data_IF_878096910901
#
_entry.id   IF_878096910901
#
_cell.length_a   1.000
_cell.length_b   1.000
_cell.length_c   1.000
_cell.angle_alpha   90.00
_cell.angle_beta   90.00
_cell.angle_gamma   90.00
#
_symmetry.space_group_name_H-M   'P 1'
#
loop_
_entity.id
_entity.type
_entity.pdbx_description
1 polymer ?
#
# COMPACT_ATOMS: atom_id res chain seq x y z
N UNK A 1 -12.26 7.01 -10.12
CA UNK A 1 -12.60 6.53 -8.79
C UNK A 1 -12.52 5.38 -8.37
N UNK A 2 -12.05 4.92 -7.28
CA UNK A 2 -11.18 3.74 -6.66
C UNK A 2 -12.71 3.26 -6.62
N UNK A 3 -13.20 2.15 -7.27
CA UNK A 3 -14.31 1.33 -6.39
C UNK A 3 -13.70 0.39 -5.64
N UNK A 4 -13.85 0.71 -4.46
CA UNK A 4 -13.71 -0.46 -3.32
C UNK A 4 -14.65 -0.93 -2.63
N UNK A 5 -14.62 -2.26 -3.05
CA UNK A 5 -15.56 -3.41 -2.99
C UNK A 5 -15.11 -4.39 -1.67
N UNK A 6 -16.76 -4.86 -0.60
CA UNK A 6 -16.25 -5.82 0.43
C UNK A 6 -15.85 -6.60 0.37
N UNK A 7 -15.30 -7.69 -0.65
CA UNK A 7 -14.58 -8.89 -0.99
C UNK A 7 -13.30 -8.25 -1.51
N UNK A 8 -12.64 -6.61 -1.68
CA UNK A 8 -11.28 -6.61 -1.90
C UNK A 8 -10.86 -6.75 -0.63
N UNK A 9 -9.74 -7.93 -0.19
CA UNK A 9 -8.48 -7.90 0.52
C UNK A 9 -7.44 -6.58 0.72
N UNK A 10 -7.35 -6.31 2.27
CA UNK A 10 -6.34 -5.10 2.47
C UNK A 10 -5.09 -5.35 2.86
N UNK A 11 -3.76 -5.40 1.86
CA UNK A 11 -2.54 -5.72 2.65
C UNK A 11 -1.55 -4.62 3.19
N UNK A 12 -1.89 -4.64 4.72
CA UNK A 12 -0.98 -3.09 5.22
C UNK A 12 0.63 -3.80 4.68
N UNK A 13 1.18 -2.93 3.99
CA UNK A 13 2.77 -3.35 4.46
C UNK A 13 3.31 -3.03 6.32
N UNK A 14 4.21 -4.27 6.79
CA UNK A 14 4.14 -3.55 8.60
C UNK A 14 5.72 -3.56 8.16
N UNK A 15 6.58 -3.64 7.38
CA UNK A 15 8.07 -2.58 7.51
C UNK A 15 7.43 -1.30 6.31
N UNK A 16 8.58 0.05 6.88
CA UNK A 16 8.36 1.14 6.03
C UNK A 16 8.59 0.77 4.52
N UNK A 17 8.01 1.63 3.99
CA UNK A 17 8.13 1.36 2.05
C UNK A 17 9.08 2.68 1.65
N UNK A 18 10.15 2.75 0.97
CA UNK A 18 10.79 3.88 0.25
C UNK A 18 9.37 4.58 -0.55
N UNK A 19 9.09 5.87 -0.08
CA UNK A 19 8.19 7.02 -0.87
C UNK A 19 8.91 7.28 -2.01
N UNK A 20 9.84 7.45 -2.29
CA UNK A 20 10.27 7.51 -3.67
C UNK A 20 10.35 7.07 -5.27
N UNK A 21 9.32 5.74 -4.29
CA UNK A 21 8.51 4.74 -5.11
C UNK A 21 7.51 4.83 -5.56
N UNK A 22 7.65 5.07 -7.45
CA UNK A 22 6.05 4.89 -8.11
C UNK A 22 5.68 4.04 -8.39
N UNK A 23 5.01 3.50 -9.03
CA UNK A 23 3.67 2.29 -9.39
C UNK A 23 4.59 1.10 -9.13
N UNK A 24 5.68 1.40 -10.54
CA UNK A 24 6.00 -0.07 -10.26
C UNK A 24 7.23 -0.47 -8.94
N UNK A 25 7.87 0.13 -8.78
CA UNK A 25 8.39 0.21 -7.62
C UNK A 25 7.85 -0.85 -6.45
N UNK A 26 6.82 0.03 -6.07
CA UNK A 26 5.40 -0.27 -4.91
C UNK A 26 4.69 -1.55 -5.45
N UNK A 27 4.76 -2.07 -7.03
CA UNK A 27 4.26 -3.05 -7.39
C UNK A 27 5.16 -4.36 -7.23
N UNK A 28 6.74 -4.05 -7.60
CA UNK A 28 7.71 -4.86 -7.02
C UNK A 28 7.62 -4.98 -5.66
N UNK A 29 7.44 -4.16 -5.09
CA UNK A 29 7.57 -4.50 -3.35
C UNK A 29 6.39 -5.37 -2.69
N UNK A 30 5.11 -5.46 -3.63
CA UNK A 30 4.50 -6.66 -3.29
C UNK A 30 4.73 -7.47 -3.75
N UNK A 31 5.25 -7.86 -4.92
CA UNK A 31 5.64 -9.27 -5.19
C UNK A 31 7.03 -9.80 -4.27
N UNK A 32 8.44 -9.19 -3.81
CA UNK A 32 9.44 -9.00 -3.56
C UNK A 32 9.25 -9.47 -1.80
N UNK A 33 9.01 -8.35 -1.28
CA UNK A 33 8.74 -8.49 0.28
C UNK A 33 7.10 -8.71 0.86
N UNK A 34 6.26 -8.63 -0.03
CA UNK A 34 5.17 -9.12 0.42
C UNK A 34 4.50 -10.40 -0.15
N UNK A 35 4.97 -11.09 -1.04
CA UNK A 35 5.20 -12.17 -1.55
C UNK A 35 3.44 -12.18 -2.84
N UNK A 36 2.86 -11.08 -2.86
CA UNK A 36 1.67 -11.13 -3.31
C UNK A 36 1.76 -10.56 -4.98
N UNK A 37 1.05 -11.27 -5.25
CA UNK A 37 0.76 -10.59 -7.03
C UNK A 37 0.06 -9.04 -6.89
N UNK A 38 0.60 -8.03 -7.26
CA UNK A 38 -0.04 -6.77 -7.45
C UNK A 38 -1.15 -6.91 -8.18
N UNK A 39 -1.33 -7.63 -9.21
CA UNK A 39 -2.26 -7.38 -10.10
C UNK A 39 -3.85 -7.94 -9.77
N UNK A 40 -4.10 -8.79 -9.03
CA UNK A 40 -5.34 -9.33 -7.91
C UNK A 40 -6.05 -8.61 -7.80
N UNK A 41 -6.52 -7.18 -7.82
CA UNK A 41 -7.32 -6.15 -7.53
C UNK A 41 -7.36 -5.98 -5.65
N UNK A 42 -6.35 -6.42 -5.27
CA UNK A 42 -6.02 -6.48 -4.11
C UNK A 42 -5.21 -4.65 -3.66
N UNK A 43 -5.85 -4.31 -2.29
CA UNK A 43 -5.28 -3.22 -1.54
C UNK A 43 -4.20 -3.18 -0.79
N UNK A 44 -2.82 -2.58 -1.71
CA UNK A 44 -1.83 -2.73 -1.02
C UNK A 44 -1.50 -1.38 -0.38
N UNK A 45 -1.20 -1.16 0.90
CA UNK A 45 -1.15 0.05 2.08
C UNK A 45 0.28 0.17 2.63
N UNK A 46 1.42 0.95 2.49
CA UNK A 46 2.34 1.37 2.53
C UNK A 46 2.35 2.24 3.38
N UNK A 47 3.45 2.85 4.30
CA UNK A 47 3.66 3.52 5.30
C UNK A 47 4.98 3.72 5.18
N UNK A 48 5.09 5.66 4.80
CA UNK A 48 6.70 6.33 5.21
C UNK A 48 7.54 5.20 6.30
N UNK A 49 8.91 5.57 6.61
CA UNK A 49 9.83 5.51 7.79
C UNK A 49 8.66 6.79 8.28
N UNK A 50 8.23 7.60 8.65
CA UNK A 50 8.36 8.65 9.70
C UNK A 50 6.85 8.54 10.01
N UNK A 51 5.95 7.51 9.69
CA UNK A 51 5.17 7.29 9.72
C UNK A 51 3.92 8.43 9.50
N UNK A 52 4.68 9.62 8.22
CA UNK A 52 3.40 10.40 8.40
C UNK A 52 2.54 10.64 7.42
N UNK A 53 2.77 9.55 6.39
CA UNK A 53 2.33 8.90 4.93
C UNK A 53 1.82 7.79 4.90
N UNK A 54 1.07 7.77 3.99
CA UNK A 54 0.94 6.43 3.35
C UNK A 54 0.33 6.53 1.82
N UNK A 55 0.77 5.93 0.89
CA UNK A 55 0.41 5.47 0.08
C UNK A 55 -0.18 3.40 -0.83
N UNK A 56 -1.53 3.60 -1.06
CA UNK A 56 -2.41 2.81 -1.89
C UNK A 56 -2.01 2.88 -2.63
N UNK A 57 -1.68 1.42 -3.20
CA UNK A 57 -1.60 1.00 -4.50
C UNK A 57 -2.99 -0.19 -4.73
N UNK A 58 -3.32 -0.40 -5.64
CA UNK A 58 -4.50 -0.86 -6.54
C UNK A 58 -4.31 -1.57 -7.77
N UNK A 59 -4.47 -2.46 -8.29
CA UNK A 59 -4.71 -3.02 -10.04
C UNK A 59 -6.40 -3.14 -10.14
N UNK A 60 -7.11 -1.86 -10.80
CA UNK A 60 -8.44 -2.48 -11.68
C UNK A 60 -8.66 -3.15 -12.75
N UNK A 61 -7.51 -3.72 -13.18
CA UNK A 61 -7.72 -4.95 -14.50
C UNK A 61 -7.29 -4.10 -15.64
N UNK A 62 -7.36 -2.91 -15.92
CA UNK A 62 -6.80 -1.29 -17.04
C UNK A 62 -5.90 -0.88 -16.38
N UNK A 63 -5.48 -0.52 -15.36
CA UNK A 63 -4.50 -0.36 -14.72
C UNK A 63 -3.88 0.13 -13.22
N UNK A 64 -3.08 0.20 -12.49
CA UNK A 64 -2.72 1.12 -11.11
C UNK A 64 -3.14 1.88 -10.80
N UNK A 65 -4.01 2.53 -9.47
CA UNK A 65 -3.96 3.17 -9.34
C UNK A 65 -2.91 3.60 -7.99
N UNK A 66 -2.47 4.87 -7.66
CA UNK A 66 -1.77 5.04 -6.75
C UNK A 66 -2.53 6.40 -5.81
N UNK A 67 -2.84 5.90 -4.76
CA UNK A 67 -3.22 7.24 -3.71
C UNK A 67 -2.33 7.66 -3.29
N UNK A 68 -1.95 8.81 -2.59
CA UNK A 68 -0.89 9.27 -1.37
C UNK A 68 -1.85 10.19 -0.53
N UNK A 69 -1.70 10.15 0.71
CA UNK A 69 -1.86 10.64 1.40
C UNK A 69 -0.63 11.07 2.73
N UNK A 70 -0.97 12.60 2.89
CA UNK A 70 0.16 13.33 3.69
C UNK A 70 -0.70 13.96 5.04
N UNK A 71 -0.23 13.43 6.22
CA UNK A 71 -0.76 13.98 7.35
C UNK A 71 -0.10 15.68 7.56
N UNK A 72 -0.73 16.62 7.65
CA UNK A 72 0.05 17.59 8.28
C UNK A 72 0.33 18.14 9.53
N UNK A 73 -0.35 17.27 10.60
CA UNK A 73 0.59 16.61 11.90
C UNK A 73 -0.19 15.37 12.12
N UNK A 74 0.81 14.96 12.91
CA UNK A 74 0.52 13.22 14.01
C UNK A 74 0.86 12.03 12.80
N UNK A 75 0.96 11.07 13.10
CA UNK A 75 1.54 9.54 12.54
C UNK A 75 0.42 8.91 12.25
N UNK A 76 0.65 7.37 11.44
CA UNK A 76 -0.45 6.77 11.56
C UNK A 76 -0.17 5.30 12.21
N UNK A 77 -0.92 4.88 12.96
CA UNK A 77 -0.06 4.11 13.96
C UNK A 77 -0.78 2.56 13.83
N UNK A 78 0.06 1.52 13.03
CA UNK A 78 -0.42 0.42 13.15
C UNK A 78 1.14 -0.24 13.84
N UNK A 79 0.44 -1.83 14.45
CA UNK A 79 1.64 -2.55 15.00
C UNK A 79 2.18 -3.32 13.43
N UNK A 80 3.64 -3.17 13.59
CA UNK A 80 4.38 -3.73 12.98
C UNK A 80 4.90 -5.04 13.42
N UNK A 81 3.95 -5.44 14.14
CA UNK A 81 4.92 -7.09 14.83
C UNK A 81 3.04 -8.08 14.71
N UNK A 82 1.94 -7.19 13.80
CA UNK A 82 1.35 -8.17 13.88
C UNK A 82 0.98 -8.52 12.10
N UNK A 83 1.86 -9.99 11.94
CA UNK A 83 0.98 -11.20 11.11
C UNK A 83 0.36 -12.03 11.93
N UNK A 84 -0.90 -11.73 11.38
CA UNK A 84 -1.98 -13.00 12.35
C UNK A 84 -2.40 -13.02 10.56
#
# INVERSE_FOLDING_TARGET
MIQITPQMRVVVAVEPADFRKGIDGLARLCKEALKQDPFTGWVFVFRNRRATAVKVLVYDGQGFWLCYKRLSSGHYTWESSVCR
#
